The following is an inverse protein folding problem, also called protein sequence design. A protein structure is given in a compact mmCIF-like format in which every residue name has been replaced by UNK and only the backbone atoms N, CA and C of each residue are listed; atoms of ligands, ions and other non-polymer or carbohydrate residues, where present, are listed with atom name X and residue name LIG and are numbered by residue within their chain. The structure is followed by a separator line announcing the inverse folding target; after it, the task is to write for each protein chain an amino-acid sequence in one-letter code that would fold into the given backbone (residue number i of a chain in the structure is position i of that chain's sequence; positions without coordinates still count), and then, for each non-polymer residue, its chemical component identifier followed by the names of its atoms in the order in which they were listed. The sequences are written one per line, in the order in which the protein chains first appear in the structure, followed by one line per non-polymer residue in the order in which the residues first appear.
data_IF_057311229911
#
_entry.id   IF_057311229911
#
_cell.length_a   1.000
_cell.length_b   1.000
_cell.length_c   1.000
_cell.angle_alpha   90.00
_cell.angle_beta   90.00
_cell.angle_gamma   90.00
#
_symmetry.space_group_name_H-M   'P 1'
#
loop_
_entity.id
_entity.type
_entity.pdbx_description
1 polymer ?
#
# COMPACT_ATOMS: atom_id res chain seq x y z
N UNK A 1 16.07 14.75 -2.84
CA UNK A 1 15.99 14.95 -1.39
C UNK A 1 16.12 16.26 -0.56
N UNK A 2 16.15 17.18 -1.19
CA UNK A 2 16.38 18.36 -0.73
C UNK A 2 15.00 18.92 0.17
N UNK A 3 13.72 18.73 -0.66
CA UNK A 3 12.39 19.19 -0.05
C UNK A 3 12.02 18.19 1.36
N UNK A 4 12.72 16.68 1.41
CA UNK A 4 12.78 15.72 2.53
C UNK A 4 13.47 16.69 3.58
N UNK A 5 14.65 16.54 3.12
CA UNK A 5 15.47 17.53 4.24
C UNK A 5 15.10 18.93 4.92
N UNK A 6 14.57 19.71 4.08
CA UNK A 6 13.82 20.77 4.33
C UNK A 6 12.60 20.66 5.16
N UNK A 7 11.41 19.96 4.82
CA UNK A 7 10.38 19.55 5.69
C UNK A 7 10.78 18.72 7.28
N UNK A 8 11.74 17.63 7.02
CA UNK A 8 11.96 17.03 8.16
C UNK A 8 12.56 18.13 8.88
N UNK A 9 13.96 18.60 8.95
CA UNK A 9 14.05 19.35 9.79
C UNK A 9 13.15 20.60 10.33
N UNK A 10 11.98 20.69 9.92
CA UNK A 10 11.15 21.95 10.61
C UNK A 10 10.36 20.68 11.50
N UNK A 11 10.04 20.01 10.97
CA UNK A 11 8.98 18.57 11.57
C UNK A 11 9.44 18.11 12.65
N UNK A 12 10.87 17.97 12.87
CA UNK A 12 11.30 16.61 13.75
C UNK A 12 11.35 17.34 14.76
N UNK A 13 12.32 18.80 14.78
CA UNK A 13 12.44 19.39 16.32
C UNK A 13 11.32 19.62 16.74
N UNK A 14 10.39 20.03 15.86
CA UNK A 14 9.09 20.61 16.64
C UNK A 14 7.94 19.50 17.10
N UNK A 15 8.17 18.39 16.80
CA UNK A 15 7.44 17.01 16.89
C UNK A 15 8.55 17.13 18.26
N UNK A 16 9.63 17.15 18.44
CA UNK A 16 10.14 16.51 19.55
C UNK A 16 10.54 17.64 20.67
N UNK A 17 10.40 18.52 20.51
CA UNK A 17 9.95 19.60 21.70
C UNK A 17 8.46 19.31 21.83
N UNK A 18 7.45 19.16 21.54
CA UNK A 18 6.15 19.02 22.07
C UNK A 18 5.84 17.22 22.45
N UNK A 19 6.47 16.40 22.64
CA UNK A 19 6.54 14.65 22.83
C UNK A 19 5.73 14.53 21.85
N UNK A 20 5.94 14.97 20.44
CA UNK A 20 4.66 14.50 19.37
C UNK A 20 5.45 13.13 18.79
N UNK A 21 5.06 11.47 18.72
CA UNK A 21 6.00 10.87 17.84
C UNK A 21 5.66 11.82 16.32
N UNK A 22 7.02 11.53 15.69
CA UNK A 22 7.54 11.54 14.44
C UNK A 22 7.72 10.27 13.81
N UNK A 23 6.83 10.02 12.39
CA UNK A 23 7.22 8.92 11.84
C UNK A 23 6.98 9.25 10.30
N UNK A 24 7.91 8.88 9.26
CA UNK A 24 7.82 8.77 7.95
C UNK A 24 8.01 8.05 7.01
N UNK A 25 7.40 7.91 6.33
CA UNK A 25 7.84 6.50 5.01
C UNK A 25 7.66 7.71 3.57
N UNK A 26 8.11 6.38 2.53
CA UNK A 26 8.33 7.12 1.00
C UNK A 26 7.54 6.11 0.06
N UNK A 27 6.85 6.40 -0.51
CA UNK A 27 6.67 5.88 -2.07
C UNK A 27 7.74 6.28 -3.21
N UNK A 28 7.95 5.46 -3.42
CA UNK A 28 9.14 5.27 -4.61
C UNK A 28 9.47 4.64 -5.96
N UNK A 29 9.68 4.78 -7.18
CA UNK A 29 9.78 3.84 -8.03
C UNK A 29 11.32 2.86 -7.69
N UNK A 30 12.30 3.27 -6.38
CA UNK A 30 13.02 2.64 -5.95
C UNK A 30 14.70 2.55 -7.24
N UNK A 31 14.78 3.65 -7.99
CA UNK A 31 15.91 3.86 -9.19
C UNK A 31 16.68 4.71 -8.66
N UNK A 32 16.42 5.46 -7.86
CA UNK A 32 17.13 6.70 -7.07
C UNK A 32 17.54 6.30 -5.28
N UNK A 33 17.19 4.85 -5.04
CA UNK A 33 17.07 4.74 -3.78
C UNK A 33 18.69 4.16 -3.37
N UNK A 34 19.62 4.97 -3.76
CA UNK A 34 21.25 4.60 -3.28
C UNK A 34 21.09 4.13 -2.11
N UNK A 35 22.18 3.45 -1.58
CA UNK A 35 22.87 3.48 -0.28
C UNK A 35 23.01 4.92 0.36
N UNK A 36 23.49 5.70 -0.47
CA UNK A 36 23.60 7.26 0.16
C UNK A 36 22.25 7.97 0.41
N UNK A 37 21.16 7.89 -0.54
CA UNK A 37 19.89 8.39 -0.58
C UNK A 37 18.93 7.52 0.69
N UNK A 38 19.62 6.16 1.36
CA UNK A 38 18.57 5.56 2.28
C UNK A 38 19.25 6.07 3.37
N UNK A 39 20.54 6.06 3.62
CA UNK A 39 21.17 6.80 5.12
C UNK A 39 20.99 8.35 5.29
N UNK A 40 20.68 9.37 4.27
CA UNK A 40 19.88 10.47 4.46
C UNK A 40 18.04 10.11 4.65
N UNK A 41 17.54 9.56 4.18
CA UNK A 41 16.79 8.97 4.34
C UNK A 41 16.17 8.57 6.09
N UNK A 42 17.27 7.47 6.37
CA UNK A 42 17.22 7.11 7.70
C UNK A 42 17.35 8.85 9.05
N UNK A 43 18.47 9.23 8.39
CA UNK A 43 18.54 10.74 9.04
C UNK A 43 17.57 11.84 9.44
N UNK A 44 16.56 11.39 8.29
CA UNK A 44 15.42 11.93 8.64
C UNK A 44 14.14 11.06 9.13
N UNK A 45 14.52 10.39 9.90
CA UNK A 45 13.15 9.04 10.42
C UNK A 45 12.68 8.56 9.32
N UNK A 46 12.81 8.73 8.25
CA UNK A 46 12.51 8.11 7.27
C UNK A 46 12.45 6.48 7.51
N UNK A 47 11.39 5.68 7.48
CA UNK A 47 12.17 4.20 8.23
C UNK A 47 11.62 3.47 7.02
N UNK A 48 10.97 3.62 6.19
CA UNK A 48 10.16 2.53 5.43
C UNK A 48 9.99 2.95 4.05
N UNK A 49 10.58 2.36 3.27
CA UNK A 49 10.18 2.30 1.17
C UNK A 49 9.28 1.40 0.65
N UNK A 50 8.06 2.17 0.26
CA UNK A 50 7.29 0.97 -0.54
C UNK A 50 8.03 1.53 -1.88
N UNK A 51 8.60 0.11 -2.66
CA UNK A 51 8.48 0.07 -3.97
C UNK A 51 7.98 -0.96 -4.85
N UNK A 52 8.31 -0.28 -6.34
CA UNK A 52 7.27 -1.06 -6.96
C UNK A 52 8.07 -2.12 -7.83
N UNK A 53 6.97 -2.94 -8.41
CA UNK A 53 8.46 -4.26 -8.99
C UNK A 53 6.83 -5.31 -9.87
N UNK A 54 6.67 -3.91 -10.98
CA UNK A 54 5.16 -5.09 -11.38
C UNK A 54 5.36 -5.88 -12.33
N UNK A 55 6.60 -7.03 -12.59
CA UNK A 55 6.63 -8.39 -12.97
C UNK A 55 8.29 -7.83 -13.44
N UNK A 56 8.76 -9.33 -13.90
CA UNK A 56 10.21 -9.96 -14.15
C UNK A 56 10.55 -9.07 -15.31
N UNK A 57 11.98 -8.78 -15.22
CA UNK A 57 12.69 -7.48 -16.63
C UNK A 57 11.73 -7.18 -17.57
N UNK A 58 11.83 -8.55 -18.03
CA UNK A 58 10.96 -7.69 -19.64
C UNK A 58 9.19 -7.05 -19.21
N UNK A 59 8.75 -7.72 -18.15
CA UNK A 59 7.32 -6.98 -17.74
C UNK A 59 7.22 -5.91 -16.75
N UNK A 60 8.17 -5.69 -16.04
CA UNK A 60 8.40 -4.46 -15.54
C UNK A 60 9.52 -3.57 -16.65
N UNK A 61 10.21 -3.47 -17.47
CA UNK A 61 10.90 -2.72 -18.11
C UNK A 61 9.37 -2.21 -18.97
N UNK A 62 8.84 -3.27 -19.79
CA UNK A 62 8.08 -2.47 -20.85
C UNK A 62 6.68 -1.19 -20.20
N UNK A 63 6.67 -1.79 -18.78
CA UNK A 63 5.45 -0.90 -17.84
C UNK A 63 6.46 0.60 -17.48
N UNK A 64 7.47 0.36 -16.61
CA UNK A 64 8.20 1.17 -15.88
C UNK A 64 9.33 2.06 -16.60
N UNK A 65 9.76 2.14 -17.82
CA UNK A 65 10.28 2.46 -18.35
C UNK A 65 10.85 4.28 -17.70
N UNK A 66 12.19 4.36 -17.88
CA UNK A 66 12.82 5.78 -17.98
C UNK A 66 12.56 6.63 -18.58
N UNK A 67 12.76 7.64 -18.74
CA UNK A 67 12.31 9.13 -19.71
C UNK A 67 12.71 8.98 -20.71
N UNK A 68 13.98 8.53 -20.66
CA UNK A 68 14.58 8.04 -21.33
C UNK A 68 15.12 6.63 -22.72
N UNK A 69 13.71 6.23 -21.95
CA UNK A 69 13.32 4.75 -22.69
C UNK A 69 14.26 3.75 -22.15
N UNK A 70 15.52 3.43 -21.29
CA UNK A 70 16.25 2.82 -20.54
C UNK A 70 15.69 2.00 -19.57
N UNK A 71 16.12 0.62 -19.19
CA UNK A 71 15.64 -0.21 -18.86
C UNK A 71 16.01 0.26 -16.95
N UNK A 72 15.03 -0.09 -16.18
CA UNK A 72 14.74 0.31 -14.60
C UNK A 72 15.05 -1.33 -13.69
N UNK A 73 14.76 -2.53 -14.16
CA UNK A 73 14.81 -3.24 -13.49
C UNK A 73 15.60 -4.00 -12.62
N UNK A 74 16.91 -3.97 -13.46
CA UNK A 74 18.33 -4.60 -12.50
C UNK A 74 18.92 -3.02 -11.36
N UNK A 75 18.40 -1.94 -11.65
CA UNK A 75 18.68 -0.85 -11.30
C UNK A 75 18.01 -0.85 -9.71
N UNK A 76 17.01 -1.32 -9.85
CA UNK A 76 15.59 -1.29 -8.96
C UNK A 76 16.35 -2.28 -7.64
N UNK A 77 16.20 -3.42 -8.31
CA UNK A 77 16.60 -4.82 -7.35
C UNK A 77 17.96 -4.68 -7.37
N UNK A 78 18.43 -4.12 -7.72
CA UNK A 78 20.52 -3.88 -6.84
C UNK A 78 20.17 -3.02 -6.02
N UNK A 79 19.56 -2.10 -6.39
CA UNK A 79 19.12 -1.19 -5.01
C UNK A 79 18.12 -1.59 -3.79
N UNK A 80 17.99 -1.60 -3.86
CA UNK A 80 17.33 -3.30 -2.96
C UNK A 80 17.91 -3.63 -1.88
N UNK A 81 18.83 -4.86 -2.99
CA UNK A 81 19.62 -5.31 -2.36
C UNK A 81 20.74 -4.68 -1.34
N UNK A 82 21.01 -3.49 -2.03
CA UNK A 82 21.88 -2.37 -1.21
C UNK A 82 21.62 -1.64 -0.29
N UNK A 83 20.42 -1.83 0.32
CA UNK A 83 19.65 -0.62 1.15
C UNK A 83 18.70 -1.27 2.44
N UNK A 84 18.24 -2.89 2.20
CA UNK A 84 17.45 -3.69 2.61
C UNK A 84 18.47 -3.60 4.31
N UNK A 85 19.28 -3.48 4.72
CA UNK A 85 19.90 -3.34 5.64
C UNK A 85 19.69 -1.97 6.63
N UNK A 86 19.32 -0.72 5.56
CA UNK A 86 19.24 0.08 6.27
C UNK A 86 17.60 0.81 6.50
N UNK A 87 17.13 0.39 5.88
CA UNK A 87 15.49 0.73 5.82
C UNK A 87 14.55 -0.23 5.48
N UNK A 88 13.66 -0.23 5.94
CA UNK A 88 12.38 -1.39 5.59
C UNK A 88 11.57 -1.65 4.12
N UNK A 89 11.61 -2.07 3.66
CA UNK A 89 11.34 -2.38 1.95
C UNK A 89 10.19 -3.15 1.62
N UNK A 90 9.43 -2.30 1.13
CA UNK A 90 7.86 -3.10 0.97
C UNK A 90 7.56 -2.72 -0.32
N UNK A 91 7.92 -4.17 -1.32
CA UNK A 91 7.40 -4.29 -2.83
C UNK A 91 5.94 -4.35 -2.75
N UNK A 92 5.31 -3.11 -3.59
CA UNK A 92 4.47 -3.73 -4.28
C UNK A 92 4.19 -4.12 -5.45
N UNK A 93 3.45 -4.53 -5.84
CA UNK A 93 3.10 -5.60 -7.32
C UNK A 93 2.26 -4.97 -7.78
N UNK A 94 1.57 -4.62 -8.71
CA UNK A 94 0.66 -4.17 -9.61
C UNK A 94 0.28 -5.46 -10.49
N UNK A 95 -1.24 -5.79 -9.87
CA UNK A 95 -1.75 -6.96 -10.76
C UNK A 95 -2.88 -6.59 -11.64
N UNK A 96 -2.69 -7.22 -12.91
CA UNK A 96 -3.55 -6.89 -13.86
C UNK A 96 -3.55 -8.46 -14.64
N UNK A 97 -4.08 -8.40 -15.86
CA UNK A 97 -4.37 -9.70 -17.03
C UNK A 97 -3.43 -9.93 -17.73
N UNK A 98 -2.33 -8.77 -17.86
CA UNK A 98 -1.16 -8.36 -18.55
C UNK A 98 0.49 -9.38 -18.44
N UNK A 99 0.32 -9.27 -16.75
CA UNK A 99 1.61 -10.25 -15.69
C UNK A 99 0.82 -11.13 -14.58
N UNK A 100 -0.38 -11.23 -14.90
CA UNK A 100 -0.76 -12.49 -14.04
C UNK A 100 -0.13 -13.81 -13.28
N UNK A 101 0.20 -14.44 -15.09
CA UNK A 101 0.41 -15.51 -15.30
C UNK A 101 1.90 -15.40 -14.71
N UNK A 102 2.41 -14.91 -14.90
CA UNK A 102 4.35 -14.40 -14.40
C UNK A 102 3.90 -14.18 -12.64
N UNK A 103 3.28 -14.13 -11.97
CA UNK A 103 3.18 -14.01 -10.72
C UNK A 103 4.09 -14.54 -9.55
N UNK A 104 3.89 -15.95 -10.34
CA UNK A 104 4.57 -17.09 -9.36
C UNK A 104 5.87 -17.37 -9.34
N UNK A 105 6.41 -16.73 -10.69
CA UNK A 105 7.71 -16.62 -11.04
C UNK A 105 8.47 -15.79 -10.65
N UNK A 106 7.72 -14.24 -10.94
CA UNK A 106 8.14 -13.06 -9.85
C UNK A 106 8.13 -13.46 -8.29
N UNK A 107 7.85 -13.95 -7.79
CA UNK A 107 7.75 -15.02 -6.33
C UNK A 107 8.73 -15.59 -6.15
N UNK A 108 9.03 -16.75 -7.07
CA UNK A 108 10.55 -17.26 -7.23
C UNK A 108 11.35 -16.76 -7.06
N UNK A 109 12.06 -15.43 -7.86
CA UNK A 109 12.59 -14.91 -8.28
C UNK A 109 13.32 -14.02 -7.33
N UNK A 110 11.95 -13.19 -6.38
CA UNK A 110 12.37 -13.15 -4.64
C UNK A 110 12.75 -13.94 -4.18
N UNK A 111 12.69 -15.14 -4.04
CA UNK A 111 12.76 -16.31 -2.28
C UNK A 111 13.79 -16.96 -3.05
N UNK A 112 14.18 -17.11 -4.24
CA UNK A 112 15.53 -18.38 -4.55
C UNK A 112 16.59 -17.48 -5.17
N UNK A 113 16.33 -16.65 -5.84
CA UNK A 113 16.93 -15.65 -6.67
C UNK A 113 17.95 -14.49 -5.92
N UNK A 114 16.87 -13.50 -5.50
CA UNK A 114 17.22 -12.86 -4.60
C UNK A 114 17.74 -12.85 -3.15
N UNK A 115 17.03 -14.01 -2.80
CA UNK A 115 17.02 -14.06 -1.03
C UNK A 115 17.22 -13.38 -0.20
N UNK A 116 16.18 -13.05 -0.75
CA UNK A 116 15.58 -11.51 0.26
C UNK A 116 14.99 -11.93 1.74
N UNK A 117 14.69 -12.87 2.00
CA UNK A 117 13.95 -13.75 3.24
C UNK A 117 12.59 -12.46 3.67
N UNK A 118 13.39 -12.65 5.12
CA UNK A 118 12.36 -11.35 6.20
C UNK A 118 12.99 -9.78 6.16
N UNK A 119 14.12 -9.97 5.12
CA UNK A 119 14.75 -8.25 4.94
C UNK A 119 13.83 -7.40 4.18
N UNK A 120 12.75 -7.67 3.18
CA UNK A 120 11.92 -7.15 1.87
C UNK A 120 10.81 -7.61 1.80
N UNK A 121 9.53 -7.24 2.06
CA UNK A 121 8.76 -7.52 1.95
C UNK A 121 7.80 -7.36 0.74
N UNK A 122 7.11 -8.33 0.33
CA UNK A 122 6.55 -7.61 -1.08
C UNK A 122 4.45 -8.08 -0.95
N UNK A 123 4.02 -7.36 -1.49
CA UNK A 123 2.69 -8.18 -1.79
C UNK A 123 2.23 -7.61 -2.80
N UNK A 124 1.11 -8.09 -3.33
CA UNK A 124 0.13 -8.13 -4.76
C UNK A 124 -0.91 -7.38 -4.56
N UNK A 125 -1.04 -5.99 -5.71
CA UNK A 125 -2.17 -5.42 -5.35
C UNK A 125 -2.92 -5.31 -6.33
N UNK A 126 -4.16 -5.15 -6.91
CA UNK A 126 -5.20 -5.12 -7.89
C UNK A 126 -4.91 -3.65 -8.58
N UNK A 127 -4.51 -3.76 -9.83
CA UNK A 127 -4.50 -2.70 -10.60
C UNK A 127 -6.21 -1.98 -11.00
N UNK A 128 -6.49 -1.05 -10.46
CA UNK A 128 -8.07 -0.52 -10.49
C UNK A 128 -8.01 0.98 -11.23
N UNK A 129 -8.96 1.40 -11.78
CA UNK A 129 -9.48 2.45 -12.62
C UNK A 129 -9.83 3.44 -11.74
N UNK A 130 -8.98 4.22 -10.46
CA UNK A 130 -9.90 5.20 -9.38
C UNK A 130 -10.10 6.69 -10.02
N UNK A 131 -9.01 6.68 -10.61
CA UNK A 131 -9.47 8.37 -11.69
C UNK A 131 -9.91 8.04 -13.12
N UNK A 132 -10.40 9.46 -14.14
CA UNK A 132 -10.57 9.19 -15.02
C UNK A 132 -8.28 9.51 -15.88
N UNK A 133 -7.62 10.18 -15.04
CA UNK A 133 -6.53 9.87 -15.53
C UNK A 133 -5.58 8.92 -15.43
N UNK A 134 -6.28 7.73 -14.76
CA UNK A 134 -5.97 6.49 -15.07
C UNK A 134 -6.09 6.11 -16.40
N UNK A 135 -4.67 6.07 -17.37
CA UNK A 135 -4.68 4.94 -18.66
C UNK A 135 -4.86 3.89 -18.78
N UNK A 136 -5.48 3.21 -17.54
CA UNK A 136 -5.59 2.17 -17.49
C UNK A 136 -6.32 1.00 -18.36
N UNK A 137 -6.73 0.43 -19.06
CA UNK A 137 -7.91 -0.32 -19.96
C UNK A 137 -8.81 -0.99 -18.60
N UNK A 138 -10.10 -0.75 -18.17
CA UNK A 138 -10.57 -1.38 -17.80
C UNK A 138 -10.61 -3.08 -17.63
N UNK A 139 -10.44 -3.58 -19.22
CA UNK A 139 -10.80 -4.89 -19.48
C UNK A 139 -9.52 -5.93 -19.30
N UNK A 140 -8.31 -4.71 -19.14
CA UNK A 140 -7.29 -5.43 -17.84
C UNK A 140 -7.01 -5.62 -16.80
N UNK A 141 -7.70 -5.38 -16.02
CA UNK A 141 -8.62 -5.22 -14.87
C UNK A 141 -8.85 -6.44 -14.42
N UNK A 142 -7.89 -7.09 -13.06
CA UNK A 142 -8.17 -8.25 -12.98
C UNK A 142 -9.75 -8.22 -11.62
N UNK A 143 -11.14 -9.17 -12.13
CA UNK A 143 -12.04 -9.31 -11.70
C UNK A 143 -11.38 -9.76 -10.12
N UNK A 144 -12.69 -9.37 -9.13
CA UNK A 144 -12.13 -9.32 -7.63
C UNK A 144 -11.73 -10.85 -7.22
N UNK A 145 -12.43 -11.88 -7.94
CA UNK A 145 -13.01 -13.25 -7.43
C UNK A 145 -11.00 -13.71 -8.07
N UNK A 146 -10.69 -13.39 -9.37
CA UNK A 146 -9.81 -13.68 -9.72
C UNK A 146 -8.59 -13.65 -8.95
N UNK A 147 -8.57 -12.26 -8.73
CA UNK A 147 -6.98 -11.96 -7.79
C UNK A 147 -7.45 -12.28 -6.67
N UNK A 148 -8.67 -12.34 -6.04
CA UNK A 148 -8.91 -13.07 -4.38
C UNK A 148 -7.69 -14.32 -4.53
N UNK A 149 -8.43 -15.49 -5.43
CA UNK A 149 -7.45 -16.61 -5.87
C UNK A 149 -5.88 -16.46 -5.90
N UNK A 150 -5.79 -15.18 -6.63
CA UNK A 150 -4.01 -14.96 -6.92
C UNK A 150 -3.70 -14.80 -5.72
N UNK A 151 -4.10 -14.09 -4.79
CA UNK A 151 -3.49 -13.46 -3.38
C UNK A 151 -3.21 -14.64 -2.74
N UNK A 152 -4.21 -15.63 -2.42
CA UNK A 152 -4.30 -16.91 -1.63
C UNK A 152 -2.97 -17.45 -2.07
N UNK A 153 -2.94 -18.09 -3.16
CA UNK A 153 -1.89 -18.24 -4.44
C UNK A 153 -0.32 -18.20 -3.74
N UNK A 154 -0.25 -16.89 -3.84
CA UNK A 154 0.92 -16.11 -3.70
C UNK A 154 1.30 -16.28 -1.90
N UNK A 155 0.54 -15.98 -1.10
CA UNK A 155 0.33 -15.97 0.45
C UNK A 155 0.54 -17.70 0.49
N UNK A 156 -0.01 -18.23 0.05
CA UNK A 156 0.48 -20.05 0.67
C UNK A 156 2.05 -20.40 0.01
N UNK A 157 1.86 -19.70 -0.79
CA UNK A 157 3.51 -19.97 -1.22
C UNK A 157 4.71 -19.15 -0.70
N UNK A 158 4.70 -18.16 -0.19
CA UNK A 158 5.17 -17.02 0.36
C UNK A 158 5.59 -18.23 1.85
N UNK A 159 4.20 -18.50 2.73
CA UNK A 159 4.13 -19.46 3.85
C UNK A 159 5.17 -20.43 3.90
N UNK A 160 4.64 -21.10 2.86
CA UNK A 160 5.63 -22.49 2.41
C UNK A 160 7.15 -22.52 2.35
N UNK A 161 7.47 -21.15 2.40
CA UNK A 161 8.92 -20.93 1.95
C UNK A 161 9.67 -20.08 3.22
N UNK A 162 8.54 -19.86 4.40
CA UNK A 162 8.86 -19.39 5.83
C UNK A 162 9.31 -18.14 5.82
N UNK A 163 8.34 -17.35 4.77
CA UNK A 163 7.88 -15.37 4.95
C UNK A 163 6.56 -15.80 5.47
N UNK A 164 7.04 -15.46 6.93
CA UNK A 164 5.59 -15.82 7.74
C UNK A 164 4.99 -14.53 7.84
N UNK A 165 5.50 -13.65 7.71
CA UNK A 165 5.50 -11.94 7.94
C UNK A 165 3.53 -11.65 7.18
N UNK A 166 3.46 -12.18 6.18
CA UNK A 166 2.25 -12.16 5.53
C UNK A 166 0.82 -12.59 6.99
N UNK A 167 1.39 -13.26 7.27
CA UNK A 167 0.20 -13.92 8.48
C UNK A 167 -0.37 -12.72 9.01
N UNK A 168 0.15 -11.86 8.86
CA UNK A 168 -0.26 -10.47 9.88
C UNK A 168 -1.08 -9.71 9.37
N UNK A 169 -1.47 -9.68 8.00
CA UNK A 169 -2.15 -9.23 7.63
C UNK A 169 -3.47 -10.17 6.80
N UNK A 170 -3.05 -11.32 7.51
CA UNK A 170 -4.40 -12.21 6.92
C UNK A 170 -5.12 -12.74 7.96
N UNK A 171 -5.24 -12.67 9.14
CA UNK A 171 -5.16 -12.57 11.01
C UNK A 171 -6.51 -11.72 10.59
N UNK A 172 -7.88 -11.57 11.05
CA UNK A 172 -8.86 -10.70 11.29
C UNK A 172 -8.96 -9.82 12.08
N UNK A 173 -8.46 -8.52 12.13
CA UNK A 173 -8.38 -7.37 13.10
C UNK A 173 -9.72 -6.69 12.79
N UNK A 174 -9.67 -6.27 14.54
CA UNK A 174 -10.82 -5.07 14.38
C UNK A 174 -10.02 -3.76 14.38
N UNK A 175 -11.14 -3.35 13.02
CA UNK A 175 -10.50 -1.91 12.59
C UNK A 175 -11.06 -0.95 12.82
N UNK A 176 -10.43 0.28 13.73
CA UNK A 176 -11.87 1.15 14.15
C UNK A 176 -12.03 2.23 13.10
N UNK A 177 -11.02 2.04 12.08
CA UNK A 177 -11.29 3.43 11.02
C UNK A 177 -10.76 2.74 9.68
N UNK A 178 -11.40 2.51 8.79
CA UNK A 178 -10.96 1.97 7.57
C UNK A 178 -10.44 2.25 6.37
N UNK A 179 -10.23 3.72 6.81
CA UNK A 179 -9.01 4.81 5.93
C UNK A 179 -9.24 6.02 6.64
N UNK A 180 -8.00 6.89 6.12
CA UNK A 180 -7.33 8.24 6.68
C UNK A 180 -8.37 9.08 5.93
N UNK A 181 -8.83 9.00 4.83
CA UNK A 181 -10.07 9.97 4.04
C UNK A 181 -11.03 10.34 4.63
N UNK A 182 -11.43 9.45 5.91
CA UNK A 182 -12.85 9.70 6.93
C UNK A 182 -12.42 10.27 8.06
N UNK A 183 -11.16 10.09 8.53
CA UNK A 183 -10.83 10.85 9.57
C UNK A 183 -10.69 12.24 9.71
N UNK A 184 -10.55 13.19 10.44
CA UNK A 184 -11.06 14.59 10.88
C UNK A 184 -9.16 15.06 10.61
N UNK A 185 -7.97 14.05 10.74
CA UNK A 185 -6.83 14.56 11.16
C UNK A 185 -5.94 14.02 10.07
N UNK A 186 -6.42 13.23 9.19
CA UNK A 186 -5.92 13.33 7.91
C UNK A 186 -5.78 14.09 6.65
N UNK A 187 -4.81 14.13 6.39
CA UNK A 187 -4.59 15.56 4.85
C UNK A 187 -3.34 15.01 3.61
N UNK A 188 -3.93 14.78 3.13
CA UNK A 188 -2.89 14.70 1.75
C UNK A 188 -2.85 16.48 1.47
N UNK A 189 -1.55 16.92 0.58
CA UNK A 189 -1.14 18.32 0.64
C UNK A 189 -0.59 18.02 -0.83
N UNK A 190 -0.85 18.53 -1.77
CA UNK A 190 -0.13 18.15 -2.85
C UNK A 190 1.14 19.66 -2.89
N UNK A 191 2.00 19.34 -4.43
CA UNK A 191 2.94 20.34 -4.13
C UNK A 191 2.73 22.00 -4.94
N UNK A 192 1.68 22.57 -4.96
CA UNK A 192 0.88 23.82 -4.72
C UNK A 192 0.04 23.86 -3.64
N UNK A 193 0.42 23.19 -2.42
CA UNK A 193 -0.06 23.64 -1.39
C UNK A 193 -1.60 23.21 -0.82
N UNK A 194 -2.09 22.61 -2.28
CA UNK A 194 -3.81 22.32 -1.77
C UNK A 194 -3.90 20.82 -1.11
N UNK A 195 -4.78 21.14 -0.44
CA UNK A 195 -5.22 20.26 1.04
C UNK A 195 -6.15 18.98 0.34
N UNK A 196 -6.60 18.13 0.51
CA UNK A 196 -7.28 17.11 -0.03
C UNK A 196 -7.53 15.69 1.66
N UNK A 197 -8.48 15.21 1.24
CA UNK A 197 -8.47 14.04 2.02
C UNK A 197 -8.45 12.82 1.53
N UNK A 198 -8.40 12.36 0.39
CA UNK A 198 -7.81 11.28 -0.28
C UNK A 198 -6.70 11.85 -1.38
N UNK A 199 -6.18 10.55 -1.80
CA UNK A 199 -5.24 10.65 -2.81
C UNK A 199 -5.18 10.92 -3.97
N UNK A 200 -6.36 10.17 -4.05
CA UNK A 200 -7.30 10.01 -5.88
C UNK A 200 -7.67 11.42 -6.17
N UNK A 201 -7.96 12.44 -5.38
CA UNK A 201 -8.57 13.67 -5.48
C UNK A 201 -7.16 14.60 -6.09
N UNK A 202 -6.21 14.59 -5.71
CA UNK A 202 -5.15 14.90 -5.78
C UNK A 202 -4.90 15.60 -7.23
N UNK A 203 -4.68 16.94 -7.73
CA UNK A 203 -4.59 17.44 -8.69
C UNK A 203 -5.67 17.84 -9.32
N UNK A 204 -7.07 16.96 -8.88
CA UNK A 204 -8.46 17.72 -9.05
C UNK A 204 -9.03 19.28 -8.23
N UNK A 205 -8.07 20.43 -8.87
CA UNK A 205 -8.61 21.87 -7.54
C UNK A 205 -9.97 21.68 -7.09
N UNK A 206 -11.14 20.87 -8.03
CA UNK A 206 -12.39 21.67 -7.61
C UNK A 206 -12.74 20.10 -6.55
N UNK A 207 -11.88 19.34 -6.02
CA UNK A 207 -12.10 18.66 -4.69
C UNK A 207 -11.37 18.63 -3.58
N UNK A 208 -10.33 20.11 -3.81
CA UNK A 208 -9.92 20.81 -3.12
C UNK A 208 -10.74 20.88 -1.56
N UNK A 209 -10.09 20.34 -0.19
CA UNK A 209 -10.75 21.03 0.75
C UNK A 209 -10.25 22.71 1.58
N UNK A 210 -9.08 23.22 0.70
CA UNK A 210 -8.24 24.45 1.27
C UNK A 210 -6.64 24.53 1.13
N UNK A 211 -6.24 25.05 1.49
CA UNK A 211 -4.74 25.33 1.36
C UNK A 211 -4.07 25.38 3.00
N UNK A 212 -3.02 24.89 2.26
CA UNK A 212 -1.65 25.17 3.84
C UNK A 212 -1.01 26.49 3.81
N UNK A 213 -1.44 27.19 2.94
CA UNK A 213 -1.10 28.74 3.17
C UNK A 213 -2.59 29.93 3.41
N UNK A 214 -3.42 29.29 3.82
CA UNK A 214 -4.77 29.69 4.44
C UNK A 214 -5.31 28.93 5.38
N UNK A 215 -4.60 28.59 6.18
CA UNK A 215 -5.48 27.34 7.28
C UNK A 215 -6.91 27.85 7.97
N UNK A 216 -6.75 28.79 8.35
CA UNK A 216 -8.04 29.57 9.04
C UNK A 216 -9.42 29.20 8.26
N UNK A 217 -9.04 29.19 6.66
CA UNK A 217 -10.31 28.74 5.48
C UNK A 217 -10.37 27.51 5.78
N UNK A 218 -9.70 26.73 6.47
CA UNK A 218 -10.31 25.32 6.51
C UNK A 218 -11.13 25.09 7.24
N UNK A 219 -12.48 24.94 7.39
CA UNK A 219 -13.52 24.78 7.72
C UNK A 219 -13.75 23.28 7.54
N UNK A 220 -14.82 22.88 8.74
CA UNK A 220 -15.23 21.63 8.89
C UNK A 220 -16.42 21.85 8.22
N UNK A 221 -16.66 21.90 7.18
CA UNK A 221 -18.01 22.12 5.97
C UNK A 221 -17.60 21.65 4.40
N UNK A 222 -18.89 21.75 3.76
CA UNK A 222 -19.25 21.03 2.51
C UNK A 222 -18.02 19.34 2.22
N UNK A 223 -17.24 19.59 1.41
CA UNK A 223 -16.63 18.33 1.14
C UNK A 223 -16.10 17.12 2.28
N UNK A 224 -15.39 18.56 3.11
CA UNK A 224 -14.83 17.62 4.05
C UNK A 224 -15.39 16.87 5.29
N UNK A 225 -16.90 17.37 5.45
CA UNK A 225 -17.79 16.81 5.94
C UNK A 225 -18.65 15.83 5.35
N UNK A 226 -18.54 15.67 3.76
CA UNK A 226 -18.94 14.84 3.41
C UNK A 226 -18.40 13.76 3.37
N UNK A 227 -16.84 13.19 3.61
CA UNK A 227 -16.12 12.59 3.98
C UNK A 227 -16.13 11.95 5.24
N UNK A 228 -16.70 12.51 6.15
CA UNK A 228 -17.13 12.17 7.68
C UNK A 228 -18.32 11.47 7.68
N UNK A 229 -19.04 11.71 6.72
CA UNK A 229 -20.51 11.00 6.86
C UNK A 229 -20.89 10.61 5.25
N UNK A 230 -19.58 9.62 5.00
CA UNK A 230 -19.54 8.77 3.96
C UNK A 230 -20.64 7.16 4.31
N UNK A 231 -22.21 7.05 3.79
CA UNK A 231 -22.81 6.04 3.81
C UNK A 231 -22.03 5.07 3.69
N UNK A 232 -22.34 4.04 4.80
CA UNK A 232 -22.20 2.18 4.87
C UNK A 232 -24.02 1.68 4.62
N UNK A 233 -23.64 1.47 3.46
CA UNK A 233 -24.92 0.79 2.77
C UNK A 233 -25.44 -0.19 4.06
N UNK A 234 -26.96 -0.61 3.66
CA UNK A 234 -27.74 -1.43 4.52
C UNK A 234 -27.04 -2.83 4.57
N UNK A 235 -26.55 -3.30 3.46
CA UNK A 235 -25.72 -4.50 3.02
C UNK A 235 -24.95 -4.81 3.98
N UNK A 236 -23.89 -3.71 3.73
CA UNK A 236 -22.85 -4.00 4.36
C UNK A 236 -23.10 -3.70 6.54
N UNK A 237 -24.55 -3.35 7.13
CA UNK A 237 -24.55 -3.22 7.71
C UNK A 237 -25.15 -4.53 8.60
N UNK A 238 -25.60 -5.41 7.78
CA UNK A 238 -25.52 -6.50 8.48
C UNK A 238 -24.57 -7.61 7.93
N UNK A 239 -23.39 -7.41 7.50
CA UNK A 239 -22.69 -8.44 7.47
C UNK A 239 -21.51 -8.71 8.36
N UNK A 240 -21.29 -9.85 8.33
CA UNK A 240 -20.38 -10.19 9.32
C UNK A 240 -18.61 -9.82 9.25
N UNK A 241 -18.42 -9.21 8.14
CA UNK A 241 -16.85 -9.03 8.38
C UNK A 241 -16.79 -7.09 7.94
N UNK A 242 -18.07 -6.73 8.37
CA UNK A 242 -18.06 -4.89 8.44
C UNK A 242 -16.80 -4.50 9.48
N UNK A 243 -17.33 -5.29 10.65
CA UNK A 243 -15.96 -4.46 11.72
C UNK A 243 -14.66 -4.69 11.38
N UNK A 244 -14.04 -5.63 10.31
CA UNK A 244 -12.88 -5.80 9.78
C UNK A 244 -12.84 -4.69 8.59
N UNK A 245 -13.39 -4.62 7.47
CA UNK A 245 -13.49 -4.07 6.39
C UNK A 245 -14.26 -2.64 6.08
N UNK A 246 -14.92 -2.30 7.11
CA UNK A 246 -15.33 -0.73 7.63
C UNK A 246 -16.42 -0.36 6.21
N UNK A 247 -16.68 -1.04 5.51
CA UNK A 247 -17.42 -0.84 3.63
C UNK A 247 -17.03 -0.42 3.17
N UNK A 248 -15.14 -0.84 3.14
CA UNK A 248 -14.63 -1.36 1.89
C UNK A 248 -13.96 0.97 1.38
N UNK A 249 -13.70 0.59 0.17
CA UNK A 249 -12.76 2.19 0.03
C UNK A 249 -13.99 3.21 -0.45
N UNK A 250 -14.14 4.06 0.63
CA UNK A 250 -14.84 5.53 0.93
C UNK A 250 -15.23 6.30 -0.37
N UNK A 251 -14.26 6.21 -1.16
CA UNK A 251 -13.88 6.83 -2.62
C UNK A 251 -15.18 6.47 -3.55
N UNK A 252 -14.67 5.23 -3.41
CA UNK A 252 -15.74 4.80 -4.59
C UNK A 252 -17.28 4.68 -3.68
N UNK A 253 -17.47 4.32 -2.33
CA UNK A 253 -18.92 4.56 -1.45
C UNK A 253 -19.53 5.96 -1.79
N UNK A 254 -18.47 7.09 -1.95
CA UNK A 254 -19.11 8.69 -2.41
C UNK A 254 -19.67 8.23 -3.95
N UNK A 255 -19.50 8.19 -4.52
CA UNK A 255 -19.67 7.92 -6.12
C UNK A 255 -20.75 6.20 -6.20
N UNK A 256 -20.90 6.16 -5.72
CA UNK A 256 -21.93 4.53 -5.60
C UNK A 256 -23.00 4.52 -4.38
N UNK A 257 -24.34 4.62 -4.79
CA UNK A 257 -25.62 4.66 -4.64
C UNK A 257 -25.56 3.33 -3.86
N UNK A 258 -25.15 3.06 -2.64
CA UNK A 258 -25.38 1.94 -1.71
C UNK A 258 -25.11 0.64 -2.33
N UNK A 259 -24.39 0.34 -2.99
CA UNK A 259 -23.39 -0.64 -3.72
C UNK A 259 -22.20 -1.18 -2.51
N UNK A 260 -21.97 -2.35 -2.39
CA UNK A 260 -20.99 -2.78 -1.11
C UNK A 260 -19.67 -2.75 -1.96
N UNK A 261 -18.88 -2.01 -1.73
CA UNK A 261 -17.21 -2.04 -2.15
C UNK A 261 -17.07 -3.12 -1.35
N UNK A 262 -16.85 -4.47 -1.69
CA UNK A 262 -15.69 -5.21 -0.63
C UNK A 262 -14.36 -5.11 -1.15
N UNK A 263 -13.63 -5.95 -0.27
CA UNK A 263 -11.93 -6.64 -0.80
C UNK A 263 -11.81 -7.67 -0.81
N UNK A 264 -10.65 -8.39 -1.73
CA UNK A 264 -10.40 -9.72 -2.40
C UNK A 264 -10.44 -10.24 -0.92
N UNK A 265 -9.89 -9.69 0.35
CA UNK A 265 -10.30 -10.46 1.64
C UNK A 265 -11.90 -10.82 1.88
N UNK A 266 -12.44 -10.26 1.63
CA UNK A 266 -13.68 -10.87 2.02
C UNK A 266 -14.08 -12.02 1.52
N UNK A 267 -13.18 -12.74 0.19
CA UNK A 267 -13.80 -13.94 -0.28
C UNK A 267 -12.91 -14.64 -0.02
N UNK A 268 -11.45 -14.40 0.75
CA UNK A 268 -10.95 -15.70 1.27
C UNK A 268 -10.65 -15.59 2.37
N UNK A 269 -11.30 -15.30 3.39
CA UNK A 269 -11.34 -14.91 4.76
C UNK A 269 -11.57 -16.38 5.56
N UNK A 270 -11.83 -17.03 5.39
CA UNK A 270 -12.00 -18.29 5.79
C UNK A 270 -10.91 -19.36 5.47
N UNK A 271 -9.95 -19.63 4.22
CA UNK A 271 -8.99 -19.93 4.04
C UNK A 271 -7.54 -19.45 4.43
N UNK A 272 -7.48 -17.44 4.42
CA UNK A 272 -6.77 -16.98 5.66
C UNK A 272 -6.95 -17.51 6.84
N UNK A 273 -7.93 -17.86 7.69
CA UNK A 273 -8.04 -18.18 8.38
C UNK A 273 -7.42 -19.40 9.16
N UNK A 274 -7.90 -20.64 8.32
CA UNK A 274 -7.06 -21.88 8.42
C UNK A 274 -5.39 -21.87 7.81
N UNK A 275 -5.11 -21.27 6.89
CA UNK A 275 -3.78 -20.76 6.81
C UNK A 275 -2.94 -20.12 8.00
N UNK A 276 -3.67 -19.23 8.58
CA UNK A 276 -3.16 -18.70 9.91
C UNK A 276 -2.78 -20.23 10.85
N UNK A 277 -4.10 -20.61 11.46
CA UNK A 277 -4.41 -21.85 12.19
C UNK A 277 -3.12 -23.25 12.21
N UNK A 278 -3.28 -23.70 10.98
CA UNK A 278 -2.35 -24.51 10.01
C UNK A 278 -0.78 -24.34 10.72
N UNK A 279 -0.64 -22.84 10.41
CA UNK A 279 0.63 -22.55 11.12
C UNK A 279 1.11 -22.61 12.40
N UNK A 280 0.12 -21.70 13.24
CA UNK A 280 0.23 -22.19 14.81
C UNK A 280 0.57 -23.29 15.19
N UNK A 281 -0.32 -24.43 14.53
CA UNK A 281 0.05 -25.83 14.91
C UNK A 281 1.51 -26.06 14.73
N UNK A 282 1.55 -25.62 13.67
CA UNK A 282 2.77 -26.17 13.25
C UNK A 282 4.33 -25.77 14.01
N UNK A 283 4.28 -24.45 14.53
CA UNK A 283 5.21 -23.49 15.35
C UNK A 283 5.00 -24.52 16.65
N UNK A 284 3.50 -24.84 17.59
CA UNK A 284 3.70 -25.45 18.72
C UNK A 284 4.31 -26.82 18.47
N UNK A 285 4.09 -27.70 17.97
CA UNK A 285 4.76 -28.98 17.23
C UNK A 285 6.53 -28.55 17.53
N UNK A 286 6.50 -27.86 16.49
CA UNK A 286 7.76 -27.58 16.27
C UNK A 286 8.85 -27.46 18.04
N UNK A 287 7.93 -26.60 18.63
CA UNK A 287 8.68 -26.16 19.94
C UNK A 287 8.14 -27.66 20.79
N UNK A 288 7.40 -28.21 20.62
CA UNK A 288 7.41 -29.18 21.52
C UNK A 288 8.41 -30.63 21.50
N UNK A 289 9.33 -30.14 20.72
CA UNK A 289 10.18 -31.58 20.06
C UNK A 289 11.82 -30.78 20.49
N UNK A 290 11.54 -29.78 21.11
CA UNK A 290 12.80 -28.84 21.34
C UNK A 290 13.01 -29.54 23.39
#
# INVERSE_FOLDING_TARGET
MERISQISNALIPFCDKREVMYNAEITTNGYLLTRENAQLLRKYRVADAQVTIDGLEKTHNARRKLKSGQDSFWTIVNNIQNVKDLIHINIRINVDRNNLNEIDKLTDFFIYEQKWGKDVHFYIARVEKNTIACKVDLDECLKIDDFSLLHQRVTEKMLTNGITCVLNNEYPRFQAVGCGAICKNYYVVDAHGLIYTCWNHVGDKSKSIGSIFEPEKITLSGRYLHWMNVHISNKCKKCVYLPICQGGCPDQRMNNSGVPVCFHSAFTYIDSLKLNYMHQIKEREAHNKV
#
